data_IF_633889039873
#
_entry.id   IF_633889039873
#
_cell.length_a   1.000
_cell.length_b   1.000
_cell.length_c   1.000
_cell.angle_alpha   90.00
_cell.angle_beta   90.00
_cell.angle_gamma   90.00
#
_symmetry.space_group_name_H-M   'P 1'
#
loop_
_entity.id
_entity.type
_entity.pdbx_description
1 polymer ?
#
# COMPACT_ATOMS: atom_id res chain seq x y z
N UNK A 1 -5.65 11.29 -3.30
CA UNK A 1 -6.18 11.08 -4.48
C UNK A 1 -6.01 9.96 -5.02
N UNK A 2 -4.57 9.66 -5.58
CA UNK A 2 -3.95 8.08 -5.77
C UNK A 2 -4.81 6.85 -5.18
N UNK A 3 -4.37 7.15 -3.87
CA UNK A 3 -4.63 5.78 -3.59
C UNK A 3 -6.37 5.77 -2.85
N UNK A 4 -6.93 6.35 -2.74
CA UNK A 4 -8.42 6.70 -1.87
C UNK A 4 -9.48 7.62 -2.58
N UNK A 5 -9.16 8.15 -3.73
CA UNK A 5 -10.05 8.50 -4.79
C UNK A 5 -10.50 7.63 -5.87
N UNK A 6 -11.56 8.03 -6.36
CA UNK A 6 -12.13 7.71 -7.97
C UNK A 6 -11.49 7.95 -8.57
N UNK A 7 -11.09 9.37 -8.69
CA UNK A 7 -10.01 9.55 -10.08
C UNK A 7 -8.53 9.38 -9.87
N UNK A 8 -8.03 8.63 -8.88
CA UNK A 8 -7.12 7.98 -8.91
C UNK A 8 -7.01 6.41 -9.55
N UNK A 9 -8.31 6.29 -9.72
CA UNK A 9 -8.49 4.71 -10.20
C UNK A 9 -7.46 4.45 -11.05
N UNK A 10 -7.48 5.02 -12.34
CA UNK A 10 -6.80 4.99 -13.55
C UNK A 10 -5.04 4.77 -13.29
N UNK A 11 -4.91 5.54 -12.29
CA UNK A 11 -3.32 5.18 -11.88
C UNK A 11 -2.62 4.26 -11.34
N UNK A 12 -3.99 4.15 -9.80
CA UNK A 12 -3.97 2.32 -9.13
C UNK A 12 -4.15 1.41 -10.41
N UNK A 13 -4.89 1.28 -11.55
CA UNK A 13 -5.30 0.67 -12.62
C UNK A 13 -3.39 0.19 -13.70
N UNK A 14 -3.12 1.14 -13.39
CA UNK A 14 -1.35 1.43 -14.23
C UNK A 14 -0.26 0.66 -13.20
N UNK A 15 -1.07 1.06 -11.90
CA UNK A 15 0.54 0.41 -11.11
C UNK A 15 0.55 -0.84 -10.39
N UNK A 16 -0.61 -0.71 -9.57
CA UNK A 16 -1.22 -1.96 -8.52
C UNK A 16 -1.43 -3.18 -9.34
N UNK A 17 -2.68 -2.96 -10.79
CA UNK A 17 -2.63 -3.86 -11.30
C UNK A 17 -2.17 -4.94 -11.81
N UNK A 18 -0.69 -4.67 -12.25
CA UNK A 18 -0.22 -5.57 -13.24
C UNK A 18 0.60 -6.35 -11.26
N UNK A 19 1.04 -5.28 -10.31
CA UNK A 19 1.26 -6.03 -9.20
C UNK A 19 0.35 -7.49 -8.73
N UNK A 20 -0.63 -6.71 -8.72
CA UNK A 20 -1.91 -7.95 -8.07
C UNK A 20 -2.06 -9.03 -8.88
N UNK A 21 -2.03 -9.34 -10.30
CA UNK A 21 -2.17 -10.10 -11.37
C UNK A 21 -0.93 -11.16 -11.38
N UNK A 22 -0.51 -10.43 -10.87
CA UNK A 22 1.69 -11.47 -10.50
C UNK A 22 1.22 -12.03 -9.33
N UNK A 23 0.50 -11.07 -8.51
CA UNK A 23 0.33 -12.19 -7.24
C UNK A 23 -0.74 -13.28 -7.48
N UNK A 24 -1.77 -13.01 -8.31
CA UNK A 24 -2.74 -14.28 -8.32
C UNK A 24 -2.07 -15.46 -9.12
N UNK A 25 -1.26 -14.89 -9.84
CA UNK A 25 -0.13 -15.85 -11.32
C UNK A 25 0.58 -16.92 -9.95
N UNK A 26 1.75 -16.28 -9.10
CA UNK A 26 2.81 -16.54 -8.50
C UNK A 26 2.15 -17.50 -7.09
N UNK A 27 0.68 -17.00 -6.78
CA UNK A 27 0.05 -18.05 -5.86
C UNK A 27 -1.36 -18.65 -6.09
N UNK A 28 -1.48 -19.13 -7.13
CA UNK A 28 -2.87 -19.84 -7.42
C UNK A 28 -3.60 -20.64 -6.60
N UNK A 29 -3.43 -21.22 -5.51
CA UNK A 29 -3.68 -22.28 -4.41
C UNK A 29 -3.74 -21.85 -3.24
N UNK A 30 -3.98 -20.41 -2.94
CA UNK A 30 -3.88 -20.10 -1.65
C UNK A 30 -5.01 -20.86 -1.07
N UNK A 31 -4.63 -20.83 0.16
CA UNK A 31 -5.43 -21.60 1.68
C UNK A 31 -5.68 -20.36 2.45
N UNK A 32 -6.90 -20.72 2.93
CA UNK A 32 -7.55 -19.42 3.88
C UNK A 32 -7.16 -19.24 5.11
N UNK A 33 -6.63 -20.88 5.40
CA UNK A 33 -6.14 -21.58 6.90
C UNK A 33 -4.52 -20.81 6.96
N UNK A 34 -3.81 -20.84 5.80
CA UNK A 34 -2.19 -21.01 5.83
C UNK A 34 -2.21 -20.13 4.77
N UNK A 35 -2.91 -18.42 4.60
CA UNK A 35 -2.69 -17.26 3.37
C UNK A 35 -0.98 -17.35 3.64
N UNK A 36 -0.57 -16.98 2.48
CA UNK A 36 0.89 -16.03 1.88
C UNK A 36 1.12 -14.77 2.59
N UNK A 37 2.40 -14.40 3.13
CA UNK A 37 2.68 -13.48 4.02
C UNK A 37 3.45 -12.58 2.61
N UNK A 38 2.59 -11.54 3.06
CA UNK A 38 3.45 -10.50 1.75
C UNK A 38 3.72 -8.90 2.37
N UNK A 39 4.77 -8.79 2.38
CA UNK A 39 5.16 -7.53 2.71
C UNK A 39 5.12 -6.13 1.77
N UNK A 40 4.46 -4.92 2.05
CA UNK A 40 4.36 -3.92 1.14
C UNK A 40 5.67 -3.00 1.78
N UNK A 41 6.64 -2.60 1.31
CA UNK A 41 7.85 -1.26 1.72
C UNK A 41 7.20 -0.33 1.10
N UNK A 42 6.96 0.80 2.07
CA UNK A 42 6.75 2.31 1.25
C UNK A 42 5.39 2.23 0.95
N UNK A 43 4.29 1.59 1.89
CA UNK A 43 3.35 1.66 1.60
C UNK A 43 2.31 2.57 1.57
N UNK A 44 2.60 3.95 2.00
CA UNK A 44 1.88 5.25 1.79
C UNK A 44 0.94 5.43 2.20
N UNK A 45 -0.07 5.44 2.01
CA UNK A 45 -1.48 5.70 1.89
C UNK A 45 -2.19 4.09 2.50
N UNK A 46 -1.89 3.24 2.22
CA UNK A 46 -2.30 1.78 2.79
C UNK A 46 -3.12 1.00 1.67
N UNK A 47 -3.78 1.15 0.16
CA UNK A 47 -4.07 1.11 -0.76
C UNK A 47 -4.05 -0.53 -1.31
N UNK A 48 -2.33 -0.28 -1.79
CA UNK A 48 -2.11 -1.52 -2.20
C UNK A 48 -1.93 -2.56 -1.42
N UNK A 49 -1.47 -2.62 0.03
CA UNK A 49 -1.27 -3.22 1.26
C UNK A 49 -3.22 -3.56 1.22
N UNK A 50 -3.75 -3.13 1.37
CA UNK A 50 -5.41 -3.58 1.98
C UNK A 50 -5.94 -4.57 0.41
N UNK A 51 -5.32 -3.99 -0.69
CA UNK A 51 -5.71 -4.46 -1.99
C UNK A 51 -5.36 -6.18 -1.93
N UNK A 52 -4.09 -6.15 -1.53
CA UNK A 52 -3.17 -7.66 -1.60
C UNK A 52 -3.84 -8.68 0.17
N UNK A 53 -4.57 -7.73 0.53
CA UNK A 53 -5.40 -8.63 1.43
C UNK A 53 -6.48 -8.99 1.26
N UNK A 54 -7.27 -8.28 0.43
CA UNK A 54 -8.46 -8.49 -0.08
C UNK A 54 -8.58 -9.65 -1.38
N UNK A 55 -6.83 -9.87 -1.61
CA UNK A 55 -6.91 -11.51 -2.65
C UNK A 55 -6.58 -11.97 -1.63
N UNK A 56 -6.34 -11.99 -0.06
CA UNK A 56 -6.35 -13.34 0.48
C UNK A 56 -5.09 -13.83 1.12
N UNK A 57 -4.24 -12.51 1.21
CA UNK A 57 -2.74 -12.88 1.46
C UNK A 57 -2.74 -12.41 3.14
N UNK A 58 -1.87 -12.65 3.93
CA UNK A 58 -1.27 -11.56 4.95
C UNK A 58 -0.84 -10.55 4.70
N UNK A 59 -1.13 -9.29 4.96
CA UNK A 59 -0.90 -8.37 3.79
C UNK A 59 -0.04 -7.35 5.05
N UNK A 60 1.10 -7.15 4.82
CA UNK A 60 1.61 -5.76 5.77
C UNK A 60 2.25 -4.93 4.96
N UNK A 61 1.57 -3.78 5.22
CA UNK A 61 2.09 -2.38 5.12
C UNK A 61 3.19 -1.93 5.67
N UNK A 62 4.65 -1.30 4.81
CA UNK A 62 5.87 -0.49 6.17
C UNK A 62 5.80 0.40 5.91
N UNK A 63 5.90 1.79 6.91
CA UNK A 63 5.74 3.20 6.34
C UNK A 63 6.88 3.70 7.36
N UNK A 64 7.26 4.97 7.05
CA UNK A 64 8.51 4.87 7.80
C UNK A 64 7.70 7.04 8.04
N UNK A 65 7.32 7.41 7.00
CA UNK A 65 6.80 9.09 7.40
C UNK A 65 5.50 9.44 7.77
N UNK A 66 5.45 9.69 9.44
CA UNK A 66 4.27 9.84 10.01
C UNK A 66 3.34 10.93 9.16
N UNK A 67 3.49 11.33 8.64
CA UNK A 67 2.55 11.63 7.41
C UNK A 67 1.56 10.96 6.95
N UNK A 68 2.23 10.04 6.24
CA UNK A 68 1.51 8.78 5.61
C UNK A 68 0.94 7.68 7.06
N UNK A 69 1.77 7.68 7.71
CA UNK A 69 0.76 6.55 8.50
C UNK A 69 -0.49 7.28 9.44
N UNK A 70 0.41 8.48 9.71
CA UNK A 70 -1.38 9.53 10.23
C UNK A 70 -2.61 9.84 9.74
N UNK A 71 -2.25 10.00 8.50
CA UNK A 71 -3.52 9.57 6.89
C UNK A 71 -3.73 8.34 6.92
N UNK A 72 -3.34 7.15 7.24
CA UNK A 72 -3.65 5.74 6.69
C UNK A 72 -4.42 5.07 7.32
N UNK A 73 -4.06 5.65 8.98
CA UNK A 73 -4.64 4.97 10.24
C UNK A 73 -5.82 6.41 10.21
N UNK A 74 -6.12 7.28 9.62
CA UNK A 74 -7.11 7.96 9.78
C UNK A 74 -8.47 7.50 8.82
N UNK A 75 -7.53 7.09 7.49
CA UNK A 75 -8.25 6.34 6.24
C UNK A 75 -9.16 5.07 6.74
N UNK A 76 -8.12 4.42 7.28
CA UNK A 76 -8.43 2.40 7.46
C UNK A 76 -9.02 2.53 8.22
N UNK A 77 -8.69 3.23 9.58
CA UNK A 77 -9.90 2.95 11.38
C UNK A 77 -10.29 4.16 11.41
N UNK A 78 -10.95 4.96 10.91
CA UNK A 78 -11.68 6.37 11.16
C UNK A 78 -12.97 6.74 10.41
N UNK A 79 -13.04 5.83 8.86
CA UNK A 79 -14.10 6.21 7.97
C UNK A 79 -15.20 4.93 8.42
N UNK A 80 -16.07 5.51 8.47
CA UNK A 80 -17.50 4.52 8.26
C UNK A 80 -17.76 4.65 7.19
N UNK A 81 -17.74 5.00 6.21
CA UNK A 81 -18.33 4.95 4.79
C UNK A 81 -17.91 5.10 3.48
N UNK A 82 -18.04 4.97 2.35
CA UNK A 82 -17.47 5.47 1.43
C UNK A 82 -17.77 7.35 1.08
N UNK A 83 -17.42 8.11 0.65
CA UNK A 83 -17.16 8.51 0.27
C UNK A 83 -17.15 9.88 0.99
N UNK A 84 -17.00 9.87 2.25
CA UNK A 84 -17.23 10.52 3.93
C UNK A 84 -16.64 11.60 3.84
N UNK A 85 -15.51 11.65 3.31
CA UNK A 85 -14.81 13.22 3.40
C UNK A 85 -14.57 13.73 2.43
N UNK A 86 -14.48 14.73 1.95
CA UNK A 86 -14.20 15.94 0.64
C UNK A 86 -12.61 16.68 1.00
N UNK A 87 -12.11 16.49 -0.02
CA UNK A 87 -10.66 17.06 0.21
C UNK A 87 -10.28 18.16 -1.12
N UNK A 88 -9.54 19.16 -1.06
CA UNK A 88 -9.56 20.11 -1.78
C UNK A 88 -7.94 19.92 -2.53
N UNK A 89 -7.14 19.14 -3.45
CA UNK A 89 -6.04 18.60 -3.59
C UNK A 89 -4.93 19.43 -4.09
N UNK A 90 -6.18 20.65 -4.95
CA UNK A 90 -5.31 21.22 -5.69
C UNK A 90 -5.27 22.73 -5.86
N UNK A 91 -5.51 23.15 -4.44
CA UNK A 91 -5.98 24.82 -4.06
C UNK A 91 -4.38 25.46 -3.73
N UNK A 92 -3.11 24.62 -3.88
CA UNK A 92 -1.90 24.74 -3.54
C UNK A 92 -1.15 24.83 -5.30
N UNK A 93 -1.55 24.65 -6.07
CA UNK A 93 -1.32 24.23 -7.59
C UNK A 93 -1.69 25.88 -8.24
N UNK A 94 -0.74 26.62 -7.89
CA UNK A 94 -1.05 28.18 -8.90
C UNK A 94 -0.87 28.24 -10.20
N UNK A 95 -0.45 27.40 -11.04
CA UNK A 95 -0.22 27.15 -12.73
C UNK A 95 -0.68 25.96 -13.17
N UNK A 96 -0.62 26.40 -14.51
CA UNK A 96 -0.95 25.27 -15.42
C UNK A 96 -2.87 24.60 -15.28
N UNK A 97 -3.44 25.58 -14.65
CA UNK A 97 -4.72 25.20 -14.35
C UNK A 97 -5.42 26.40 -15.32
N UNK A 98 -6.84 25.42 -15.79
CA UNK A 98 -7.46 26.35 -17.14
C UNK A 98 -8.13 27.22 -16.84
N UNK A 99 -8.94 26.89 -15.57
CA UNK A 99 -10.04 27.89 -14.53
C UNK A 99 -9.69 28.07 -13.16
N UNK A 100 -10.37 28.76 -12.71
CA UNK A 100 -10.76 28.66 -11.11
C UNK A 100 -11.23 27.19 -10.45
N UNK A 101 -12.37 26.80 -11.65
CA UNK A 101 -12.62 25.89 -10.66
C UNK A 101 -11.95 24.26 -11.09
N UNK A 102 -10.94 24.49 -11.35
CA UNK A 102 -10.24 23.11 -11.76
C UNK A 102 -9.06 23.03 -10.59
N UNK A 103 -8.94 24.37 -10.12
CA UNK A 103 -8.24 24.69 -9.36
C UNK A 103 -8.66 24.21 -7.39
N UNK A 104 -10.25 24.76 -7.67
CA UNK A 104 -10.87 24.47 -6.62
C UNK A 104 -12.04 23.36 -6.42
N UNK A 105 -11.85 22.51 -7.36
CA UNK A 105 -12.40 20.80 -7.66
C UNK A 105 -12.23 20.14 -6.10
N UNK A 106 -13.67 19.83 -5.66
CA UNK A 106 -13.32 19.38 -4.10
C UNK A 106 -13.24 17.65 -5.00
N UNK A 107 -12.52 16.54 -4.14
CA UNK A 107 -12.39 14.76 -4.54
C UNK A 107 -12.70 14.19 -3.05
N UNK A 108 -13.61 13.43 -3.16
CA UNK A 108 -14.17 12.44 -2.48
C UNK A 108 -13.06 11.57 -1.64
N UNK A 109 -13.24 11.08 -0.66
CA UNK A 109 -12.40 9.96 -0.36
C UNK A 109 -13.19 9.39 1.45
N UNK A 110 -12.74 8.21 1.32
CA UNK A 110 -12.42 7.13 0.74
C UNK A 110 -13.28 6.35 -0.29
N UNK A 111 -13.09 5.96 -2.09
CA UNK A 111 -13.45 5.60 -2.82
C UNK A 111 -14.30 4.12 -2.62
N UNK A 112 -13.90 3.49 -1.83
CA UNK A 112 -14.26 2.69 -0.69
C UNK A 112 -13.91 2.41 1.00
N UNK A 113 -15.09 1.90 1.56
CA UNK A 113 -15.09 1.97 2.92
C UNK A 113 -14.08 0.67 3.15
N UNK A 114 -13.13 0.79 3.45
CA UNK A 114 -12.00 0.28 3.92
C UNK A 114 -12.19 -1.02 4.71
N UNK A 115 -13.09 -0.80 5.93
CA UNK A 115 -13.05 -2.00 6.82
C UNK A 115 -14.68 -3.41 6.05
N UNK A 116 -15.24 -2.94 5.44
CA UNK A 116 -16.03 -3.84 4.66
C UNK A 116 -15.34 -4.19 2.86
N UNK A 117 -14.20 -3.82 2.65
CA UNK A 117 -13.62 -3.82 1.53
C UNK A 117 -13.36 -5.68 1.67
N UNK A 118 -12.91 -6.72 2.21
CA UNK A 118 -12.99 -7.94 2.54
C UNK A 118 -11.40 -8.23 3.02
N UNK A 119 -10.94 -7.01 3.83
CA UNK A 119 -9.57 -7.51 4.17
C UNK A 119 -9.84 -8.84 5.33
N UNK A 120 -8.40 -9.49 5.06
CA UNK A 120 -7.98 -10.86 6.20
C UNK A 120 -7.69 -10.21 7.13
N UNK A 121 -8.11 -10.79 8.54
CA UNK A 121 -7.58 -10.93 9.33
C UNK A 121 -5.63 -10.73 9.77
N UNK A 122 -5.42 -10.65 8.51
CA UNK A 122 -4.10 -10.42 8.35
C UNK A 122 -3.46 -9.14 7.72
N UNK A 123 -4.18 -8.15 7.63
CA UNK A 123 -4.01 -6.69 7.10
C UNK A 123 -3.66 -6.18 8.55
N UNK A 124 -1.75 -5.63 8.21
CA UNK A 124 -1.56 -4.62 9.00
C UNK A 124 -0.46 -4.06 8.61
N UNK A 125 -0.57 -2.52 9.40
CA UNK A 125 0.85 -1.96 9.11
C UNK A 125 1.97 -1.56 9.84
N UNK A 126 2.85 -1.60 9.47
CA UNK A 126 4.35 -1.46 10.47
C UNK A 126 4.69 0.19 10.53
N UNK A 127 5.11 0.79 11.51
CA UNK A 127 5.83 2.37 11.20
C UNK A 127 7.15 2.22 11.63
N UNK A 128 8.20 2.46 10.97
CA UNK A 128 9.26 2.20 10.99
C UNK A 128 10.02 2.30 9.64
N UNK A 129 11.66 2.75 10.24
CA UNK A 129 12.48 2.62 8.28
C UNK A 129 12.60 1.37 8.34
N UNK A 130 12.23 0.78 6.71
CA UNK A 130 12.25 -0.24 6.30
C UNK A 130 13.58 -1.31 6.51
N UNK A 131 14.88 -0.27 6.58
CA UNK A 131 16.05 -1.22 6.98
C UNK A 131 16.25 -1.51 8.52
N UNK A 132 15.80 -1.03 9.36
CA UNK A 132 16.04 -1.06 10.89
C UNK A 132 14.88 -1.60 11.38
N UNK A 133 13.47 -2.13 10.69
CA UNK A 133 12.72 -2.58 11.09
C UNK A 133 13.13 -4.57 10.56
N UNK A 134 12.96 -4.35 9.18
CA UNK A 134 13.48 -6.20 8.43
C UNK A 134 14.94 -5.79 8.16
N UNK A 135 15.95 -5.57 9.42
CA UNK A 135 16.98 -6.21 9.13
C UNK A 135 17.46 -7.42 10.64
N UNK A 136 15.89 -6.96 11.64
CA UNK A 136 16.02 -7.91 12.66
C UNK A 136 16.29 -9.62 12.07
N UNK A 137 16.44 -10.54 13.26
CA UNK A 137 16.65 -11.79 12.65
C UNK A 137 15.59 -12.40 12.56
N UNK A 138 14.13 -12.10 13.26
CA UNK A 138 13.14 -12.54 13.30
C UNK A 138 12.64 -12.10 11.59
N UNK A 139 13.22 -11.36 10.84
CA UNK A 139 12.11 -11.60 9.38
C UNK A 139 12.89 -12.56 8.80
N UNK A 140 14.17 -13.20 8.79
CA UNK A 140 14.44 -14.15 8.17
C UNK A 140 14.12 -14.96 7.65
N UNK A 141 13.84 -15.18 6.34
CA UNK A 141 12.68 -16.25 5.54
C UNK A 141 11.46 -15.94 6.09
N UNK A 142 10.92 -15.24 6.19
CA UNK A 142 9.21 -14.88 6.75
C UNK A 142 8.24 -14.56 5.70
N UNK A 143 8.68 -14.27 5.03
CA UNK A 143 7.86 -13.36 3.75
C UNK A 143 7.54 -14.54 2.73
N UNK A 144 6.59 -14.68 2.43
CA UNK A 144 6.33 -15.57 1.15
C UNK A 144 6.62 -14.47 -0.37
N UNK A 145 5.94 -13.08 0.21
CA UNK A 145 5.97 -11.62 -1.21
C UNK A 145 6.80 -10.70 -0.78
N UNK A 146 7.86 -9.88 -0.83
CA UNK A 146 7.86 -8.62 -1.01
C UNK A 146 7.30 -7.61 -2.25
N UNK A 147 6.29 -6.97 -1.72
CA UNK A 147 5.99 -5.87 -3.16
C UNK A 147 6.57 -4.67 -3.06
N UNK A 148 6.93 -4.14 -4.07
CA UNK A 148 7.66 -2.77 -3.66
C UNK A 148 6.85 -2.24 -5.16
N UNK A 149 6.29 -0.84 -4.86
CA UNK A 149 5.70 0.14 -5.67
C UNK A 149 6.52 1.53 -5.70
N UNK A 150 7.23 2.07 -6.22
CA UNK A 150 7.57 3.46 -6.15
C UNK A 150 8.38 3.59 -5.18
N UNK A 151 9.18 2.49 -4.58
CA UNK A 151 10.07 2.58 -3.20
C UNK A 151 11.05 2.49 -3.27
N UNK A 152 11.64 1.27 -4.39
CA UNK A 152 13.12 1.38 -4.17
C UNK A 152 14.43 2.25 -4.59
N UNK A 153 14.00 3.54 -5.38
CA UNK A 153 14.78 4.51 -5.91
C UNK A 153 14.38 5.67 -4.39
N UNK A 154 13.56 4.94 -2.96
CA UNK A 154 13.87 6.29 -2.29
C UNK A 154 15.42 5.63 -1.39
N UNK A 155 15.93 4.54 -2.00
CA UNK A 155 17.37 3.98 -1.08
C UNK A 155 17.98 4.82 -1.17
N UNK A 156 18.73 5.13 -0.09
CA UNK A 156 20.29 5.68 0.20
C UNK A 156 21.20 4.80 -0.29
N UNK A 157 20.74 3.60 -0.34
CA UNK A 157 21.59 2.58 -0.96
C UNK A 157 20.81 1.17 -1.45
N UNK A 158 20.28 1.40 -2.50
CA UNK A 158 19.42 0.06 -3.29
C UNK A 158 19.78 -1.40 -2.97
N UNK A 159 21.30 -1.69 -3.12
CA UNK A 159 21.92 -2.81 -2.35
C UNK A 159 21.66 -3.35 -1.09
N UNK A 160 21.63 -2.24 0.03
CA UNK A 160 21.18 -2.46 1.15
C UNK A 160 19.56 -2.87 1.09
N UNK A 161 18.59 -2.68 0.33
CA UNK A 161 17.39 -3.26 0.25
C UNK A 161 16.99 -4.50 -0.71
N UNK A 162 17.70 -4.62 -1.60
CA UNK A 162 17.96 -6.00 -2.18
C UNK A 162 18.23 -6.44 -1.24
N UNK A 163 19.60 -6.59 -0.64
CA UNK A 163 20.01 -7.56 0.36
C UNK A 163 18.70 -8.07 1.37
N UNK A 164 18.17 -7.16 2.01
CA UNK A 164 17.58 -7.44 3.22
C UNK A 164 15.90 -7.89 2.49
N UNK A 165 15.44 -7.85 1.45
CA UNK A 165 14.44 -8.42 0.79
C UNK A 165 14.64 -9.63 0.47
N UNK A 166 16.33 -10.39 -0.13
CA UNK A 166 16.78 -11.28 -0.11
C UNK A 166 17.01 -12.30 0.53
N UNK A 167 16.91 -11.70 2.15
CA UNK A 167 17.24 -12.17 3.48
C UNK A 167 15.75 -12.62 4.05
N UNK A 168 14.74 -11.63 3.90
CA UNK A 168 13.39 -11.93 4.68
C UNK A 168 12.86 -13.05 3.65
N UNK A 169 12.88 -13.08 2.56
CA UNK A 169 12.16 -13.85 1.14
C UNK A 169 12.18 -15.01 1.75
N UNK A 170 11.06 -16.04 1.84
CA UNK A 170 11.25 -17.39 2.06
C UNK A 170 12.14 -18.30 0.87
N UNK A 171 12.19 -19.69 1.33
CA UNK A 171 12.98 -20.38 0.15
C UNK A 171 11.84 -19.71 -1.50
N UNK A 172 12.31 -19.83 -2.56
CA UNK A 172 10.99 -19.45 -3.46
C UNK A 172 10.03 -18.53 -3.29
N UNK A 173 10.22 -17.98 -2.26
CA UNK A 173 9.78 -16.41 -2.46
C UNK A 173 9.83 -15.61 -3.16
N UNK A 174 9.14 -14.55 -3.41
CA UNK A 174 9.09 -13.65 -4.57
C UNK A 174 9.28 -12.23 -4.63
#
# INVERSE_FOLDING_TARGET
>A
VRDWAAEGQRERDQCHKPILEELEIQFPNRRKDSPPACLVPGAGLGRLALDISCLGFMSQGNEFSYYMMICSSFILNHTETAEQWTIYPWIHSNCNSLSDSDQLRPVSIPDIHPASAGITEGFSMCGGDFVEVYSDPSQVGVWDAVVTCFFLDTAHNIVEYIEIISRILKAGGV
#
